data_IF_051110567178
#
_entry.id   IF_051110567178
#
_cell.length_a   1.000
_cell.length_b   1.000
_cell.length_c   1.000
_cell.angle_alpha   90.00
_cell.angle_beta   90.00
_cell.angle_gamma   90.00
#
_symmetry.space_group_name_H-M   'P 1'
#
loop_
_entity.id
_entity.type
_entity.pdbx_description
1 polymer ?
#
# COMPACT_ATOMS: atom_id res chain seq x y z
N UNK A 1 -41.95 28.48 48.34
CA UNK A 1 -42.22 26.61 47.97
C UNK A 1 -41.50 26.28 46.56
N UNK A 2 -40.77 25.88 47.05
CA UNK A 2 -39.30 24.99 45.78
C UNK A 2 -39.75 23.88 45.31
N UNK A 3 -40.00 23.72 44.36
CA UNK A 3 -40.11 22.35 43.74
C UNK A 3 -39.41 21.61 43.13
N UNK A 4 -38.67 20.99 43.63
CA UNK A 4 -37.58 20.04 43.23
C UNK A 4 -38.06 18.82 41.88
N UNK A 5 -37.45 19.42 40.79
CA UNK A 5 -37.65 17.67 39.79
C UNK A 5 -36.80 17.14 40.53
N UNK A 6 -36.81 15.89 40.33
CA UNK A 6 -35.79 14.96 40.34
C UNK A 6 -35.72 14.37 39.51
N UNK A 7 -34.94 14.57 38.20
CA UNK A 7 -34.39 13.34 37.00
C UNK A 7 -33.29 12.51 37.07
N UNK A 8 -34.42 11.23 37.84
CA UNK A 8 -33.44 10.06 37.47
C UNK A 8 -33.17 9.82 36.43
N UNK A 9 -31.52 9.66 35.92
CA UNK A 9 -31.62 8.57 34.58
C UNK A 9 -31.21 7.55 34.70
N UNK A 10 -32.46 7.10 34.22
CA UNK A 10 -32.26 5.24 33.95
C UNK A 10 -31.03 5.38 32.83
N UNK A 11 -30.05 4.88 33.15
CA UNK A 11 -29.61 3.97 32.15
C UNK A 11 -29.87 3.06 31.58
N UNK A 12 -30.70 3.17 30.22
CA UNK A 12 -31.34 1.79 29.56
C UNK A 12 -29.53 1.11 29.15
N UNK A 13 -29.22 0.64 29.99
CA UNK A 13 -27.80 -0.46 28.69
C UNK A 13 -28.88 -1.47 27.68
N UNK A 14 -28.82 -0.96 26.56
CA UNK A 14 -29.10 -1.75 26.01
C UNK A 14 -28.10 -2.42 25.08
N UNK A 15 -28.30 -4.17 25.74
CA UNK A 15 -27.77 -5.30 25.67
C UNK A 15 -27.74 -5.35 23.98
N UNK A 16 -26.96 -4.89 23.38
CA UNK A 16 -27.02 -5.55 21.84
C UNK A 16 -26.19 -6.67 21.85
N UNK A 17 -26.83 -7.72 20.69
CA UNK A 17 -25.87 -9.03 21.17
C UNK A 17 -24.57 -8.97 20.50
N UNK A 18 -23.23 -9.62 20.96
CA UNK A 18 -22.00 -9.33 20.43
C UNK A 18 -21.92 -9.67 18.62
N UNK A 19 -22.46 -8.38 18.45
CA UNK A 19 -21.92 -8.97 16.93
C UNK A 19 -20.50 -8.24 16.99
N UNK A 20 -19.89 -9.10 16.03
CA UNK A 20 -18.29 -9.30 16.13
C UNK A 20 -18.10 -7.76 15.62
N UNK A 21 -17.56 -7.19 16.15
CA UNK A 21 -17.52 -5.61 15.48
C UNK A 21 -16.24 -5.24 14.65
N UNK A 22 -16.45 -5.96 13.44
CA UNK A 22 -15.69 -6.20 12.60
C UNK A 22 -15.68 -5.02 11.50
N UNK A 23 -16.71 -4.26 10.83
CA UNK A 23 -17.37 -3.13 10.59
C UNK A 23 -18.04 -2.63 11.16
N UNK A 24 -18.46 -1.22 11.12
CA UNK A 24 -19.27 -0.21 11.59
C UNK A 24 -19.86 0.37 10.78
N UNK A 25 -21.38 -0.74 10.60
CA UNK A 25 -22.57 -0.73 10.01
C UNK A 25 -23.79 0.40 10.38
N UNK A 26 -23.12 1.10 11.60
CA UNK A 26 -24.27 2.45 11.10
C UNK A 26 -23.81 3.91 10.78
N UNK A 27 -22.35 3.71 11.34
CA UNK A 27 -21.37 4.80 10.51
C UNK A 27 -21.54 4.91 8.89
N UNK A 28 -21.28 3.41 8.40
CA UNK A 28 -21.38 3.54 7.07
C UNK A 28 -23.01 3.41 6.42
N UNK A 29 -24.33 3.24 7.26
CA UNK A 29 -25.61 3.79 7.21
C UNK A 29 -25.74 5.20 7.18
N UNK A 30 -24.76 5.71 8.47
CA UNK A 30 -24.92 7.80 8.49
C UNK A 30 -24.04 8.30 7.26
N UNK A 31 -22.97 7.81 6.87
CA UNK A 31 -22.15 8.25 5.59
C UNK A 31 -23.23 8.30 4.19
N UNK A 32 -23.92 7.11 4.18
CA UNK A 32 -24.81 7.35 3.18
C UNK A 32 -25.84 8.24 3.30
N UNK A 33 -26.30 8.13 4.28
CA UNK A 33 -27.77 8.90 4.35
C UNK A 33 -27.25 10.34 4.35
N UNK A 34 -25.81 10.94 4.52
CA UNK A 34 -25.20 12.06 4.29
C UNK A 34 -24.59 12.70 3.52
N UNK A 35 -24.19 11.74 2.34
CA UNK A 35 -23.63 11.96 0.97
C UNK A 35 -24.37 12.53 0.26
N UNK A 36 -24.12 13.71 0.13
CA UNK A 36 -24.50 14.46 -1.69
C UNK A 36 -23.41 14.76 -2.65
N UNK A 37 -23.56 14.75 -3.72
CA UNK A 37 -22.74 15.13 -4.86
C UNK A 37 -22.10 16.45 -4.82
N UNK A 38 -22.86 17.34 -4.10
CA UNK A 38 -21.95 18.25 -4.39
C UNK A 38 -21.16 18.51 -3.10
N UNK A 39 -21.52 17.90 -1.95
CA UNK A 39 -20.37 17.65 -0.91
C UNK A 39 -19.14 16.66 -1.33
N UNK A 40 -19.41 15.99 -2.48
CA UNK A 40 -17.96 14.94 -3.35
C UNK A 40 -17.48 15.92 -4.13
N UNK A 41 -18.03 16.34 -4.95
CA UNK A 41 -17.34 17.37 -5.69
C UNK A 41 -16.99 18.58 -5.33
N UNK A 42 -17.03 18.88 -4.18
CA UNK A 42 -16.63 20.16 -3.09
C UNK A 42 -15.61 20.02 -2.93
N UNK A 43 -15.42 18.49 -2.23
CA UNK A 43 -14.45 17.70 -1.98
C UNK A 43 -13.02 17.47 -2.70
N UNK A 44 -13.71 16.95 -3.73
CA UNK A 44 -12.59 16.75 -4.57
C UNK A 44 -11.73 18.10 -5.57
N UNK A 45 -12.71 18.85 -5.43
CA UNK A 45 -12.17 20.43 -5.77
C UNK A 45 -11.18 21.00 -4.88
N UNK A 46 -11.71 20.70 -3.28
CA UNK A 46 -10.12 21.21 -2.85
C UNK A 46 -9.21 20.45 -2.65
N UNK A 47 -9.42 19.04 -2.96
CA UNK A 47 -8.05 17.91 -3.18
C UNK A 47 -7.36 18.54 -4.64
N UNK A 48 -8.56 19.08 -5.64
CA UNK A 48 -7.09 19.04 -6.65
C UNK A 48 -7.02 20.56 -6.47
N UNK A 49 -7.46 21.69 -6.06
CA UNK A 49 -6.43 22.72 -5.69
C UNK A 49 -5.16 23.01 -4.34
N UNK A 50 -5.01 21.94 -3.68
CA UNK A 50 -3.81 21.51 -3.16
C UNK A 50 -2.59 21.65 -3.86
N UNK A 51 -2.65 20.74 -5.08
CA UNK A 51 -1.92 20.50 -6.11
C UNK A 51 -2.72 20.55 -7.75
N UNK A 52 -2.96 21.72 -8.38
CA UNK A 52 -3.81 21.59 -9.61
C UNK A 52 -3.36 20.94 -10.54
N UNK A 53 -4.18 20.22 -10.91
CA UNK A 53 -3.90 18.94 -11.93
C UNK A 53 -2.81 17.67 -12.21
N UNK A 54 -2.41 17.25 -10.63
CA UNK A 54 -1.97 16.13 -9.78
C UNK A 54 -2.42 15.01 -9.89
N UNK A 55 -3.72 15.61 -9.24
CA UNK A 55 -4.86 14.43 -9.02
C UNK A 55 -5.41 13.31 -10.52
N UNK A 56 -4.31 12.15 -10.82
CA UNK A 56 -4.82 11.92 -12.11
C UNK A 56 -5.37 10.38 -11.49
N UNK A 57 -6.17 9.80 -10.60
CA UNK A 57 -6.58 8.75 -10.58
C UNK A 57 -8.03 9.03 -10.07
N UNK A 58 -8.69 8.07 -10.03
CA UNK A 58 -10.18 7.93 -9.22
C UNK A 58 -10.32 7.75 -7.31
N UNK A 59 -10.57 8.85 -7.31
CA UNK A 59 -11.03 9.06 -5.86
C UNK A 59 -12.41 8.72 -5.47
N UNK A 60 -12.26 7.50 -4.84
CA UNK A 60 -13.73 7.10 -4.23
C UNK A 60 -14.88 8.06 -3.41
N UNK A 61 -15.85 7.70 -3.73
CA UNK A 61 -16.95 8.37 -2.68
C UNK A 61 -17.09 8.52 -1.54
N UNK A 62 -16.28 7.25 -1.02
CA UNK A 62 -16.13 7.26 1.00
C UNK A 62 -15.20 6.79 0.88
N UNK A 63 -14.94 6.62 2.77
CA UNK A 63 -13.68 5.95 3.21
C UNK A 63 -14.83 4.61 3.35
N UNK A 64 -13.59 3.61 4.45
CA UNK A 64 -13.60 1.98 4.89
C UNK A 64 -13.68 2.28 6.40
N UNK A 65 -14.71 2.11 7.20
CA UNK A 65 -14.69 1.87 8.81
C UNK A 65 -14.97 0.74 9.10
N UNK A 66 -13.62 0.53 10.03
CA UNK A 66 -13.57 -0.64 10.22
C UNK A 66 -13.45 -0.75 12.05
N UNK A 67 -14.32 -1.90 12.67
CA UNK A 67 -14.29 -2.29 13.93
C UNK A 67 -13.21 -2.53 14.51
N UNK A 68 -13.22 -2.36 15.69
CA UNK A 68 -11.67 -2.96 16.31
C UNK A 68 -11.49 -4.56 16.21
N UNK A 69 -12.15 -5.31 16.28
CA UNK A 69 -12.06 -6.67 15.98
C UNK A 69 -11.82 -7.08 14.67
N UNK A 70 -11.49 -6.14 13.92
CA UNK A 70 -11.28 -6.21 12.49
C UNK A 70 -9.70 -5.80 12.68
N UNK A 71 -9.38 -4.77 12.67
CA UNK A 71 -8.19 -3.89 13.21
C UNK A 71 -7.12 -4.80 13.84
N UNK A 72 -7.63 -5.02 14.57
CA UNK A 72 -6.91 -6.37 15.51
C UNK A 72 -6.90 -7.51 14.78
N UNK A 73 -7.07 -8.46 13.63
CA UNK A 73 -6.95 -9.43 13.02
C UNK A 73 -5.88 -8.97 12.33
N UNK A 74 -6.32 -8.01 11.47
CA UNK A 74 -5.21 -7.34 10.59
C UNK A 74 -3.92 -6.91 11.08
N UNK A 75 -3.60 -6.03 12.64
CA UNK A 75 -2.91 -6.12 12.91
C UNK A 75 -2.04 -7.12 13.27
N UNK A 76 -2.45 -8.12 13.69
CA UNK A 76 -2.10 -9.98 14.26
C UNK A 76 -1.50 -10.66 13.12
N UNK A 77 -2.30 -10.42 12.02
CA UNK A 77 -1.35 -11.29 10.82
C UNK A 77 -0.34 -10.39 10.55
N UNK A 78 -0.44 -9.12 9.85
CA UNK A 78 0.85 -7.86 9.80
C UNK A 78 2.06 -8.42 11.00
N UNK A 79 1.75 -8.34 12.14
CA UNK A 79 2.91 -9.02 13.35
C UNK A 79 3.75 -10.28 13.00
N UNK A 80 2.55 -11.25 12.36
CA UNK A 80 3.34 -12.62 12.37
C UNK A 80 3.99 -12.16 10.69
N UNK A 81 3.58 -11.69 9.67
CA UNK A 81 4.45 -11.82 8.77
C UNK A 81 6.05 -11.13 8.85
N UNK A 82 6.23 -9.88 9.69
CA UNK A 82 6.90 -9.38 10.22
C UNK A 82 7.83 -10.29 10.56
N UNK A 83 7.38 -11.04 11.57
CA UNK A 83 8.10 -12.16 12.56
C UNK A 83 9.15 -13.03 11.33
N UNK A 84 8.32 -13.13 10.42
CA UNK A 84 9.17 -13.96 9.39
C UNK A 84 10.20 -12.79 8.36
N UNK A 85 9.69 -11.48 8.32
CA UNK A 85 11.11 -10.59 7.55
C UNK A 85 12.08 -10.30 8.36
N UNK A 86 12.18 -9.76 9.75
CA UNK A 86 12.71 -9.52 10.66
C UNK A 86 13.84 -10.90 11.08
N UNK A 87 13.38 -12.37 10.56
CA UNK A 87 14.15 -13.08 10.77
C UNK A 87 15.58 -13.26 10.25
N UNK A 88 16.65 -12.93 10.94
CA UNK A 88 18.03 -13.22 10.71
C UNK A 88 18.27 -13.67 9.25
N UNK A 89 17.85 -14.69 9.33
CA UNK A 89 17.64 -15.61 7.51
C UNK A 89 17.25 -15.37 6.58
N UNK A 90 16.40 -14.17 6.65
CA UNK A 90 15.45 -13.40 5.63
C UNK A 90 15.98 -12.94 3.91
N UNK A 91 17.22 -12.68 4.19
CA UNK A 91 18.33 -12.31 3.26
C UNK A 91 18.39 -13.84 2.66
N UNK A 92 18.55 -14.82 2.98
CA UNK A 92 19.37 -16.31 2.83
C UNK A 92 18.13 -16.85 2.01
N UNK A 93 16.85 -16.77 2.56
CA UNK A 93 15.72 -17.17 2.61
C UNK A 93 15.11 -16.49 0.75
N UNK A 94 15.58 -15.21 0.76
CA UNK A 94 14.82 -14.58 -0.26
C UNK A 94 15.99 -14.27 -1.12
N UNK A 95 17.03 -15.28 -1.10
CA UNK A 95 18.09 -15.27 -2.33
C UNK A 95 18.08 -14.55 -4.11
N UNK A 96 17.15 -15.75 -4.45
CA UNK A 96 16.65 -15.79 -5.43
C UNK A 96 15.63 -15.10 -6.07
N UNK A 97 15.02 -14.06 -4.85
CA UNK A 97 13.58 -13.51 -5.32
C UNK A 97 14.31 -12.57 -6.31
N UNK A 98 15.76 -11.95 -5.94
CA UNK A 98 16.52 -11.00 -7.22
C UNK A 98 17.30 -11.57 -8.71
N UNK A 99 16.56 -11.18 -9.74
CA UNK A 99 16.91 -11.58 -11.03
C UNK A 99 18.44 -10.75 -10.95
N UNK A 100 19.37 -11.81 -11.12
CA UNK A 100 20.97 -11.47 -11.30
C UNK A 100 21.25 -10.28 -11.81
N UNK A 101 20.73 -9.81 -12.85
CA UNK A 101 20.41 -8.59 -13.87
C UNK A 101 20.01 -7.75 -13.34
N UNK A 102 19.50 -7.70 -11.96
CA UNK A 102 18.66 -7.15 -11.18
C UNK A 102 19.14 -6.13 -10.20
N UNK A 103 20.31 -6.84 -9.41
CA UNK A 103 21.07 -6.74 -8.46
C UNK A 103 21.82 -5.42 -8.14
N UNK A 104 21.26 -4.42 -7.32
CA UNK A 104 22.35 -3.18 -6.99
C UNK A 104 23.13 -3.48 -5.87
N UNK A 105 24.26 -2.84 -5.79
CA UNK A 105 25.04 -3.03 -4.95
C UNK A 105 24.73 -2.23 -3.66
N UNK A 106 25.56 -2.51 -2.45
CA UNK A 106 25.29 -1.75 -1.35
C UNK A 106 23.84 -1.71 -0.54
N UNK A 107 23.22 -3.08 -0.18
CA UNK A 107 22.05 -3.35 0.01
C UNK A 107 22.53 -3.36 1.55
N UNK A 108 21.45 -2.79 2.70
CA UNK A 108 20.88 -2.09 3.28
C UNK A 108 20.12 -2.87 3.77
N UNK A 109 20.69 -3.38 5.64
CA UNK A 109 19.91 -4.50 6.54
C UNK A 109 18.59 -4.78 6.40
N UNK A 110 17.52 -3.67 6.14
CA UNK A 110 16.06 -4.02 6.21
C UNK A 110 15.49 -3.43 5.22
N UNK A 111 14.33 -3.59 4.50
CA UNK A 111 13.45 -2.54 3.85
C UNK A 111 13.13 -1.43 4.89
N UNK A 112 12.90 -0.29 4.17
CA UNK A 112 12.55 1.17 5.09
C UNK A 112 11.20 1.07 5.19
N UNK A 113 9.96 0.82 3.84
CA UNK A 113 8.78 0.43 3.79
C UNK A 113 8.26 -0.78 3.74
N UNK A 114 6.99 -1.42 4.31
CA UNK A 114 6.46 -2.44 3.92
C UNK A 114 4.97 -1.85 3.55
N UNK A 115 4.06 -2.52 2.34
CA UNK A 115 2.96 -2.68 2.30
C UNK A 115 2.40 -3.79 2.50
N UNK A 116 1.12 -3.92 3.58
CA UNK A 116 0.16 -5.54 3.17
C UNK A 116 -1.00 -5.32 2.53
N UNK A 117 -1.32 -5.90 1.57
CA UNK A 117 -2.43 -5.56 1.18
C UNK A 117 -3.58 -6.95 1.75
N UNK A 118 -4.57 -6.56 2.12
CA UNK A 118 -5.59 -7.29 2.69
C UNK A 118 -7.09 -7.05 1.93
N UNK A 119 -7.16 -7.70 1.30
CA UNK A 119 -8.96 -7.78 0.99
C UNK A 119 -9.98 -7.96 2.09
N UNK A 120 -10.75 -7.72 2.47
CA UNK A 120 -11.92 -7.87 3.02
C UNK A 120 -12.74 -8.83 2.75
N UNK A 121 -12.80 -10.21 3.44
CA UNK A 121 -12.51 -11.54 3.22
C UNK A 121 -14.13 -12.41 3.70
N UNK A 122 -14.96 -13.14 3.18
CA UNK A 122 -15.88 -13.84 4.01
C UNK A 122 -15.65 -15.17 4.00
N UNK A 123 -15.43 -16.05 5.37
CA UNK A 123 -15.30 -17.28 5.57
C UNK A 123 -16.37 -17.87 5.55
N UNK A 124 -16.06 -18.94 5.42
CA UNK A 124 -17.08 -20.67 5.30
C UNK A 124 -18.37 -20.31 6.65
N UNK A 125 -18.19 -19.85 7.73
CA UNK A 125 -19.22 -19.34 8.28
C UNK A 125 -19.83 -18.14 8.35
N UNK A 126 -19.50 -17.25 7.31
CA UNK A 126 -20.06 -16.00 6.62
C UNK A 126 -19.71 -15.15 7.61
N UNK A 127 -18.23 -15.34 8.66
CA UNK A 127 -17.33 -14.13 9.32
C UNK A 127 -17.09 -13.45 8.64
N UNK A 128 -16.62 -12.03 8.49
CA UNK A 128 -15.70 -11.16 7.67
C UNK A 128 -13.79 -11.55 8.35
N UNK A 129 -13.17 -11.52 7.86
CA UNK A 129 -11.96 -12.09 7.57
C UNK A 129 -10.79 -10.61 6.81
N UNK A 130 -9.53 -10.75 7.15
CA UNK A 130 -8.67 -10.08 5.84
C UNK A 130 -7.83 -11.12 5.69
N UNK A 131 -7.88 -11.28 4.50
CA UNK A 131 -7.12 -12.25 3.45
C UNK A 131 -5.73 -11.16 3.32
N UNK A 132 -4.79 -11.61 3.09
CA UNK A 132 -3.69 -10.96 2.68
C UNK A 132 -3.74 -11.38 1.02
N UNK A 133 -3.44 -10.52 0.21
CA UNK A 133 -3.63 -9.91 -1.27
C UNK A 133 -2.10 -10.15 -2.04
N UNK A 134 -1.50 -9.28 -1.49
CA UNK A 134 -0.09 -9.46 -1.51
C UNK A 134 0.63 -8.71 -0.55
N UNK A 135 2.22 -8.47 -1.26
CA UNK A 135 3.00 -7.24 0.04
C UNK A 135 4.28 -6.78 -0.53
N UNK A 136 4.72 -5.67 -0.08
CA UNK A 136 5.80 -4.87 -1.05
C UNK A 136 6.67 -4.61 -0.34
N UNK A 137 7.64 -4.50 -0.31
CA UNK A 137 8.95 -3.77 0.34
C UNK A 137 9.20 -2.34 -0.66
N UNK A 138 8.25 -2.32 -0.61
CA UNK A 138 8.50 -0.81 -1.58
C UNK A 138 7.17 0.74 -1.08
N UNK A 139 7.53 1.86 -1.58
CA UNK A 139 6.95 3.20 -1.40
C UNK A 139 5.64 2.80 -2.02
N UNK A 140 4.59 3.91 -1.50
CA UNK A 140 3.41 4.12 -1.89
C UNK A 140 2.70 5.79 -1.70
N UNK A 141 1.73 5.65 -1.62
CA UNK A 141 1.23 7.10 -1.72
C UNK A 141 1.27 7.80 -0.13
N UNK A 142 2.57 7.74 0.60
CA UNK A 142 2.54 7.99 1.99
C UNK A 142 1.98 9.16 2.30
N UNK A 143 2.75 10.67 1.43
CA UNK A 143 2.03 11.67 1.90
C UNK A 143 1.22 12.25 1.17
N UNK A 144 0.67 11.50 0.35
CA UNK A 144 -1.11 11.99 -0.18
C UNK A 144 -2.00 11.44 1.02
N UNK A 145 -1.80 10.21 1.76
CA UNK A 145 -2.15 9.80 2.62
C UNK A 145 -2.92 10.23 3.89
N UNK A 146 -1.64 11.51 3.90
CA UNK A 146 -1.81 12.63 4.95
C UNK A 146 -3.04 13.71 4.57
N UNK A 147 -3.09 14.02 3.75
CA UNK A 147 -3.88 15.13 2.82
C UNK A 147 -5.53 14.66 2.81
N UNK A 148 -5.56 12.92 2.48
CA UNK A 148 -6.84 12.83 1.60
C UNK A 148 -7.93 12.62 3.29
N UNK A 149 -7.36 12.62 4.57
CA UNK A 149 -8.19 12.15 5.63
C UNK A 149 -8.26 13.26 5.97
N UNK A 150 -7.75 14.17 6.09
CA UNK A 150 -7.88 15.51 6.81
C UNK A 150 -8.66 16.72 5.66
N UNK A 151 -8.60 16.30 4.05
CA UNK A 151 -9.62 16.96 2.99
C UNK A 151 -11.01 16.50 3.54
N UNK A 152 -11.16 15.03 3.68
CA UNK A 152 -12.46 14.33 3.45
C UNK A 152 -13.21 14.35 5.18
N UNK A 153 -12.25 14.87 5.86
CA UNK A 153 -13.10 15.36 7.30
C UNK A 153 -13.74 16.64 7.04
N UNK A 154 -13.26 17.84 6.84
CA UNK A 154 -13.74 18.81 6.73
C UNK A 154 -15.32 18.42 6.01
N UNK A 155 -15.46 17.62 4.51
CA UNK A 155 -16.90 17.69 3.98
C UNK A 155 -17.61 16.13 4.32
N UNK A 156 -17.26 15.55 5.21
CA UNK A 156 -17.87 14.53 5.86
C UNK A 156 -16.97 14.00 6.86
N UNK A 157 -17.76 15.06 7.83
CA UNK A 157 -17.76 14.68 9.38
C UNK A 157 -17.06 13.25 10.15
N UNK A 158 -16.37 12.94 10.69
CA UNK A 158 -16.57 11.77 11.47
C UNK A 158 -16.32 12.03 12.99
N UNK A 159 -16.82 10.63 14.03
CA UNK A 159 -16.79 10.61 15.00
C UNK A 159 -15.31 10.47 16.14
N UNK A 160 -14.68 11.42 17.14
CA UNK A 160 -13.56 11.79 17.45
C UNK A 160 -12.47 10.31 17.49
N UNK A 161 -13.44 9.39 17.82
CA UNK A 161 -13.09 7.63 18.45
C UNK A 161 -12.89 6.93 17.40
N UNK A 162 -12.74 7.77 15.82
CA UNK A 162 -12.36 7.24 14.90
C UNK A 162 -10.77 7.64 14.46
N UNK A 163 -9.81 7.14 13.93
CA UNK A 163 -8.55 7.72 13.19
C UNK A 163 -8.12 6.70 11.86
N UNK A 164 -7.43 7.53 11.01
CA UNK A 164 -6.49 6.75 10.16
C UNK A 164 -5.03 6.42 10.48
N UNK A 165 -4.72 7.01 11.07
CA UNK A 165 -3.16 6.46 12.23
C UNK A 165 -3.09 5.18 12.43
N UNK A 166 -2.43 4.11 12.57
CA UNK A 166 -2.27 3.47 13.90
C UNK A 166 -1.12 3.13 15.23
N UNK A 167 -1.09 2.51 15.33
CA UNK A 167 -0.33 2.60 16.49
C UNK A 167 -0.37 3.53 17.06
N UNK A 168 -0.72 4.64 17.29
CA UNK A 168 -1.32 5.85 18.31
C UNK A 168 0.34 6.91 17.42
N UNK A 169 -0.09 7.08 16.43
CA UNK A 169 0.87 8.32 15.57
C UNK A 169 -0.53 9.33 15.32
N UNK A 170 0.18 10.74 15.27
CA UNK A 170 -0.64 11.58 15.03
C UNK A 170 -0.18 12.00 13.17
N UNK A 171 -0.57 12.98 12.90
CA UNK A 171 -0.19 13.67 11.90
C UNK A 171 1.27 13.88 11.41
N UNK A 172 1.27 14.64 12.74
CA UNK A 172 2.79 15.29 13.02
C UNK A 172 3.97 14.41 13.58
N UNK A 173 3.43 13.30 14.22
CA UNK A 173 4.68 12.29 14.27
C UNK A 173 4.77 11.32 13.20
N UNK A 174 3.52 10.41 12.36
CA UNK A 174 3.59 10.24 10.92
C UNK A 174 4.62 10.68 10.59
N UNK A 175 4.65 12.02 9.71
CA UNK A 175 5.49 12.76 9.03
C UNK A 175 6.78 13.18 9.49
N UNK A 176 7.12 12.98 10.91
CA UNK A 176 8.15 12.90 11.59
C UNK A 176 9.14 11.82 11.27
N UNK A 177 8.31 10.87 11.48
CA UNK A 177 8.63 9.76 11.15
C UNK A 177 9.10 9.16 9.73
N UNK A 178 8.46 9.82 8.48
CA UNK A 178 8.57 9.41 7.20
C UNK A 178 9.81 10.78 6.91
N UNK A 179 9.74 11.57 7.29
CA UNK A 179 11.21 12.44 7.22
C UNK A 179 12.44 12.03 8.02
N UNK A 180 12.42 11.52 9.18
CA UNK A 180 13.48 10.74 9.46
C UNK A 180 13.94 9.63 8.78
N UNK A 181 12.61 8.98 8.29
CA UNK A 181 13.24 7.48 7.59
C UNK A 181 13.82 8.24 5.63
N UNK A 182 13.38 8.86 5.30
CA UNK A 182 13.94 9.61 3.96
C UNK A 182 14.83 10.47 3.98
N UNK A 183 15.35 11.05 4.84
CA UNK A 183 16.29 12.29 4.68
C UNK A 183 17.14 11.76 5.54
N UNK A 184 17.70 10.73 6.74
CA UNK A 184 18.35 10.22 7.35
C UNK A 184 18.84 11.14 7.97
N UNK A 185 20.33 11.39 8.29
CA UNK A 185 21.13 12.83 8.79
C UNK A 185 21.47 13.30 7.88
N UNK A 186 20.90 13.59 6.16
CA UNK A 186 21.36 14.70 5.55
C UNK A 186 20.55 15.55 5.32
N UNK A 187 21.01 17.25 4.69
CA UNK A 187 19.89 18.06 4.90
C UNK A 187 19.30 17.17 2.99
N UNK A 188 18.23 18.02 3.43
CA UNK A 188 17.21 17.92 2.26
C UNK A 188 17.33 17.95 0.99
N UNK A 189 18.34 19.32 0.47
CA UNK A 189 18.88 19.24 -0.92
C UNK A 189 19.88 18.40 -1.43
N UNK A 190 20.25 17.64 -0.36
CA UNK A 190 21.04 16.46 -0.62
C UNK A 190 20.31 15.11 -0.83
N UNK A 191 18.98 15.05 -0.75
CA UNK A 191 17.94 13.88 -0.73
C UNK A 191 17.23 14.10 -1.85
N UNK A 192 16.66 13.23 -2.90
CA UNK A 192 15.87 13.16 -3.76
C UNK A 192 14.63 12.11 -3.93
N UNK A 193 13.49 12.38 -3.97
CA UNK A 193 12.82 11.64 -4.90
C UNK A 193 13.02 11.25 -6.43
N UNK A 194 13.77 10.17 -6.42
CA UNK A 194 14.15 9.53 -7.72
C UNK A 194 12.82 8.68 -8.60
N UNK A 195 12.56 9.29 -9.78
CA UNK A 195 11.31 8.13 -10.75
C UNK A 195 11.72 8.34 -12.03
N UNK A 196 11.04 7.84 -12.80
CA UNK A 196 10.87 7.44 -14.13
C UNK A 196 9.65 8.85 -14.75
N UNK A 197 10.13 9.48 -15.06
CA UNK A 197 9.33 11.14 -15.91
C UNK A 197 8.23 11.47 -14.41
N UNK A 198 8.93 11.16 -13.24
CA UNK A 198 7.72 11.68 -11.70
C UNK A 198 6.75 12.65 -12.15
N UNK A 199 7.22 13.68 -13.09
CA UNK A 199 5.45 14.49 -13.05
C UNK A 199 4.51 14.04 -14.42
N UNK A 200 4.95 12.58 -15.05
CA UNK A 200 4.20 12.48 -15.75
C UNK A 200 3.04 10.75 -15.31
N UNK A 201 3.80 10.26 -14.25
CA UNK A 201 3.38 9.35 -13.23
C UNK A 201 1.59 9.88 -12.32
N UNK A 202 0.70 8.46 -12.70
CA UNK A 202 -0.22 8.76 -11.89
C UNK A 202 -0.46 9.06 -10.46
N UNK A 203 0.50 8.91 -10.00
CA UNK A 203 0.58 8.99 -8.61
C UNK A 203 1.08 10.14 -8.09
N UNK A 204 1.31 11.70 -8.97
CA UNK A 204 2.47 11.83 -9.23
C UNK A 204 1.85 13.52 -7.93
N UNK A 205 0.58 13.01 -7.91
CA UNK A 205 0.24 14.03 -6.45
C UNK A 205 0.73 13.89 -4.83
N UNK A 206 1.12 12.45 -4.79
CA UNK A 206 2.27 12.08 -3.44
C UNK A 206 3.69 12.67 -4.05
N UNK A 207 4.11 12.80 -4.92
CA UNK A 207 5.26 13.11 -4.94
C UNK A 207 5.75 15.36 -5.00
N UNK A 208 4.35 15.58 -5.28
CA UNK A 208 4.26 16.68 -4.87
C UNK A 208 4.04 17.07 -3.24
N UNK A 209 3.47 16.45 -2.87
CA UNK A 209 3.12 16.53 -1.02
C UNK A 209 4.20 15.95 -0.76
N UNK A 210 4.95 15.45 -1.11
CA UNK A 210 6.69 14.61 -0.27
C UNK A 210 7.55 15.96 -0.57
N UNK A 211 7.63 16.82 -1.93
CA UNK A 211 8.57 18.03 -1.90
C UNK A 211 8.10 18.94 -1.02
N UNK A 212 6.65 19.21 -0.33
CA UNK A 212 6.48 20.17 0.37
C UNK A 212 6.78 19.64 1.82
N UNK A 213 6.10 18.29 2.17
CA UNK A 213 6.21 17.77 3.56
C UNK A 213 7.62 17.71 3.79
N UNK A 214 8.63 16.95 3.10
CA UNK A 214 9.76 16.91 3.71
C UNK A 214 11.26 18.06 2.95
N UNK A 215 10.60 18.89 2.00
CA UNK A 215 11.71 19.44 1.43
C UNK A 215 12.53 19.13 0.76
N UNK A 216 12.23 17.92 0.02
CA UNK A 216 13.42 17.32 -0.82
C UNK A 216 12.75 17.38 -2.67
N UNK A 217 13.95 17.11 -3.56
CA UNK A 217 13.12 17.33 -4.93
C UNK A 217 13.00 16.15 -5.62
N UNK A 218 11.75 16.01 -6.11
CA UNK A 218 11.72 14.83 -7.43
C UNK A 218 12.38 14.84 -8.15
N UNK A 219 12.87 14.01 -8.68
CA UNK A 219 14.49 14.22 -9.66
C UNK A 219 13.79 13.00 -10.65
N UNK A 220 14.14 13.18 -12.03
CA UNK A 220 14.05 12.21 -12.96
C UNK A 220 15.13 11.33 -12.95
N UNK A 221 14.95 9.91 -13.33
CA UNK A 221 16.10 9.14 -13.66
C UNK A 221 17.31 9.91 -14.77
N UNK A 222 16.50 10.47 -15.47
CA UNK A 222 17.26 11.04 -16.91
C UNK A 222 18.16 12.18 -16.84
N UNK A 223 17.48 13.02 -15.47
CA UNK A 223 18.33 14.18 -14.70
C UNK A 223 19.62 13.91 -13.84
N UNK A 224 19.88 12.52 -13.51
CA UNK A 224 21.09 12.23 -12.72
C UNK A 224 22.23 12.83 -13.58
N UNK A 225 23.29 13.31 -12.74
CA UNK A 225 24.58 13.20 -13.11
C UNK A 225 25.49 12.46 -12.74
N UNK A 226 26.34 11.70 -13.26
CA UNK A 226 27.40 11.21 -12.57
C UNK A 226 29.10 10.96 -12.59
N UNK A 227 29.85 11.47 -11.81
CA UNK A 227 31.07 11.45 -11.55
C UNK A 227 31.71 10.50 -10.55
N UNK A 228 32.26 9.25 -11.48
CA UNK A 228 32.86 8.86 -10.47
C UNK A 228 31.72 7.92 -9.38
N UNK A 229 31.65 7.66 -8.51
CA UNK A 229 30.72 6.84 -7.98
C UNK A 229 29.46 7.94 -6.95
N UNK A 230 29.67 9.00 -7.25
CA UNK A 230 28.73 10.73 -6.85
C UNK A 230 27.86 10.20 -7.79
N UNK A 231 26.73 10.72 -7.24
CA UNK A 231 25.64 10.96 -7.96
C UNK A 231 25.30 12.81 -7.95
N UNK A 232 24.53 13.16 -8.58
CA UNK A 232 24.42 15.07 -8.78
C UNK A 232 23.25 15.30 -9.32
N UNK A 233 22.51 15.93 -9.32
CA UNK A 233 21.75 17.09 -10.05
C UNK A 233 21.74 18.15 -10.27
N UNK A 234 20.68 19.06 -11.07
CA UNK A 234 20.87 20.44 -11.08
C UNK A 234 19.38 20.89 -10.41
N UNK A 235 19.93 21.96 -9.20
CA UNK A 235 18.66 22.70 -8.55
C UNK A 235 19.39 23.96 -8.90
N UNK A 236 18.41 24.62 -9.74
CA UNK A 236 18.24 25.91 -9.99
C UNK A 236 19.61 26.29 -10.46
N UNK A 237 20.04 25.20 -11.11
CA UNK A 237 21.25 25.32 -12.19
C UNK A 237 22.61 25.04 -11.74
N UNK A 238 22.80 24.89 -10.25
CA UNK A 238 23.55 24.24 -9.52
C UNK A 238 23.69 23.23 -9.39
N UNK A 239 24.53 22.62 -9.49
CA UNK A 239 25.51 21.33 -9.14
C UNK A 239 25.01 20.41 -8.08
N UNK A 240 24.15 19.86 -7.38
CA UNK A 240 23.82 19.30 -6.22
C UNK A 240 24.03 18.08 -5.86
N UNK A 241 24.87 17.77 -4.87
CA UNK A 241 25.52 16.00 -4.45
C UNK A 241 24.35 15.48 -3.65
N UNK A 242 24.30 14.30 -4.43
CA UNK A 242 22.94 13.67 -4.05
C UNK A 242 23.18 12.30 -3.29
N UNK A 243 23.23 12.42 -1.88
CA UNK A 243 23.90 11.53 -0.38
C UNK A 243 23.15 10.53 -0.01
N UNK A 244 21.58 10.85 -0.33
CA UNK A 244 20.12 9.39 -0.48
C UNK A 244 18.83 9.99 -1.12
N UNK A 245 19.16 8.46 -1.89
CA UNK A 245 17.63 8.44 -3.06
C UNK A 245 16.35 8.00 -2.06
N UNK A 246 15.29 8.56 -1.77
CA UNK A 246 13.84 7.80 -2.10
C UNK A 246 13.43 7.54 -3.15
N UNK A 247 13.84 5.98 -2.93
CA UNK A 247 13.17 5.48 -4.21
C UNK A 247 12.16 4.83 -4.72
N UNK A 248 11.51 5.73 -5.85
CA UNK A 248 9.75 5.60 -6.42
C UNK A 248 10.18 4.58 -7.92
N UNK A 249 11.15 4.81 -8.15
CA UNK A 249 11.06 3.64 -9.37
C UNK A 249 11.55 2.35 -9.21
N UNK A 250 10.79 1.62 -9.90
CA UNK A 250 10.31 0.20 -10.61
C UNK A 250 11.34 -0.31 -11.60
N UNK A 251 12.20 -1.31 -11.73
CA UNK A 251 13.11 -1.77 -13.11
C UNK A 251 12.51 -2.27 -13.61
N UNK A 252 11.47 -2.67 -13.27
CA UNK A 252 10.23 -3.53 -14.86
C UNK A 252 9.47 -2.09 -15.52
N UNK A 253 9.37 -1.02 -15.11
CA UNK A 253 8.64 -0.18 -15.13
C UNK A 253 10.08 0.39 -16.06
N UNK A 254 11.77 0.81 -16.20
CA UNK A 254 12.78 0.99 -16.38
C UNK A 254 12.66 -0.27 -17.90
N UNK A 255 12.35 -1.05 -17.78
CA UNK A 255 13.08 -2.22 -18.73
C UNK A 255 11.91 -1.75 -19.88
N UNK A 256 10.86 -1.28 -19.64
CA UNK A 256 9.68 -1.24 -20.73
C UNK A 256 9.57 0.45 -21.50
N UNK A 257 10.76 1.03 -21.03
CA UNK A 257 11.33 2.36 -21.38
C UNK A 257 12.17 2.53 -22.93
N UNK A 258 11.78 3.59 -22.94
CA UNK A 258 12.87 3.79 -24.51
C UNK A 258 14.48 3.04 -24.37
N UNK A 259 15.33 3.11 -25.40
CA UNK A 259 16.72 2.27 -25.07
C UNK A 259 17.25 3.36 -24.31
N UNK A 260 17.35 4.46 -24.75
CA UNK A 260 17.79 6.00 -23.92
C UNK A 260 17.86 5.93 -22.74
N UNK A 261 16.28 5.89 -22.01
CA UNK A 261 15.73 6.05 -20.48
C UNK A 261 16.73 4.20 -19.81
N UNK A 262 16.59 3.06 -20.53
CA UNK A 262 17.19 2.73 -19.98
C UNK A 262 18.59 2.27 -20.02
N UNK A 263 19.35 3.01 -21.18
CA UNK A 263 20.84 2.94 -20.65
C UNK A 263 21.02 4.41 -20.18
N UNK A 264 20.46 4.80 -19.62
CA UNK A 264 20.84 5.83 -18.36
C UNK A 264 20.25 4.82 -16.96
N UNK A 265 19.72 4.87 -17.06
CA UNK A 265 19.12 3.45 -15.82
C UNK A 265 20.41 2.81 -15.25
N UNK A 266 21.06 2.34 -16.20
CA UNK A 266 22.46 0.86 -15.50
C UNK A 266 23.43 1.81 -14.80
N UNK A 267 23.49 3.12 -14.72
CA UNK A 267 24.12 3.91 -13.45
C UNK A 267 23.74 3.21 -11.73
N UNK A 268 22.01 3.03 -11.94
CA UNK A 268 21.87 2.71 -10.96
C UNK A 268 22.33 1.19 -10.43
N UNK A 269 23.17 0.14 -11.15
CA UNK A 269 23.45 -0.86 -11.02
C UNK A 269 24.69 -1.00 -10.79
N UNK A 270 25.46 0.34 -10.41
CA UNK A 270 26.93 0.60 -10.25
C UNK A 270 27.08 1.11 -8.76
N UNK A 271 28.49 0.30 -8.41
CA UNK A 271 28.43 0.90 -6.45
C UNK A 271 28.81 2.32 -6.85
N UNK A 272 27.58 2.90 -6.03
CA UNK A 272 27.60 4.60 -5.81
C UNK A 272 27.99 4.86 -4.47
N UNK A 273 28.37 5.84 -4.44
CA UNK A 273 28.21 6.31 -2.86
C UNK A 273 26.90 7.11 -2.18
N UNK A 274 25.84 6.75 -2.53
CA UNK A 274 24.48 6.82 -1.84
C UNK A 274 23.70 5.92 -0.95
N UNK A 275 23.12 6.59 -0.38
CA UNK A 275 22.26 5.52 0.61
C UNK A 275 20.66 5.17 0.11
N UNK A 276 20.38 4.16 0.21
CA UNK A 276 18.70 4.25 -0.43
C UNK A 276 17.88 4.13 1.07
N UNK A 277 16.51 4.58 0.56
CA UNK A 277 15.63 4.48 1.86
C UNK A 277 14.08 4.35 0.12
N UNK A 278 13.69 3.65 0.56
CA UNK A 278 14.33 1.87 0.43
C UNK A 278 15.66 1.65 -0.65
N UNK A 279 16.35 0.84 -0.05
CA UNK A 279 17.24 0.04 -1.28
C UNK A 279 16.56 -0.69 -2.80
N UNK A 280 16.77 -0.57 -3.84
CA UNK A 280 15.85 -1.33 -4.68
C UNK A 280 15.97 -2.64 -4.50
N UNK A 281 16.55 -3.76 -3.91
CA UNK A 281 16.67 -4.67 -4.04
C UNK A 281 14.96 -5.20 -2.68
N UNK A 282 14.79 -4.74 -2.48
CA UNK A 282 13.76 -5.25 -1.22
C UNK A 282 12.40 -4.99 -2.02
N UNK A 283 12.36 -4.00 -3.13
CA UNK A 283 11.19 -4.35 -3.87
C UNK A 283 10.97 -6.01 -4.29
N UNK A 284 12.20 -6.96 -4.64
CA UNK A 284 11.77 -8.18 -4.63
C UNK A 284 11.95 -9.13 -3.52
N UNK A 285 12.43 -8.61 -2.93
CA UNK A 285 12.36 -10.11 -1.37
C UNK A 285 11.18 -9.70 -0.66
N UNK A 286 11.02 -8.35 -0.38
CA UNK A 286 9.75 -8.36 0.13
C UNK A 286 8.38 -8.12 -1.13
N UNK A 287 7.85 -9.19 -1.89
CA UNK A 287 7.07 -9.33 -2.63
C UNK A 287 6.20 -10.64 -2.88
N UNK A 288 5.63 -11.10 -3.99
CA UNK A 288 4.72 -12.47 -4.04
C UNK A 288 6.41 -13.50 -3.42
N UNK A 289 6.97 -12.93 -3.76
CA UNK A 289 8.23 -14.18 -3.53
C UNK A 289 8.35 -14.62 -2.18
N UNK A 290 7.95 -14.08 -1.15
CA UNK A 290 7.78 -14.12 0.23
C UNK A 290 6.36 -14.91 0.52
N UNK A 291 5.56 -14.84 0.07
CA UNK A 291 3.93 -15.77 0.51
C UNK A 291 4.13 -17.27 0.67
N UNK A 292 5.30 -17.98 -0.25
CA UNK A 292 5.04 -19.18 0.25
C UNK A 292 5.50 -19.55 1.54
N UNK A 293 6.50 -18.69 2.36
CA UNK A 293 7.22 -18.90 3.57
C UNK A 293 6.08 -18.66 4.94
N UNK A 294 5.05 -18.14 4.51
CA UNK A 294 3.88 -17.71 5.79
C UNK A 294 3.04 -18.53 5.80
N UNK A 295 3.65 -18.74 6.98
CA UNK A 295 1.59 -19.52 7.45
C UNK A 295 0.71 -19.56 8.48
N UNK A 296 -0.69 -18.52 7.97
CA UNK A 296 -1.48 -18.02 9.07
C UNK A 296 -2.74 -18.16 8.21
N UNK A 297 -3.65 -18.30 9.16
CA UNK A 297 -5.06 -18.73 8.67
C UNK A 297 -5.37 -17.28 7.48
N UNK A 298 -5.18 -15.89 7.75
CA UNK A 298 -5.45 -14.97 6.86
C UNK A 298 -4.15 -14.89 5.96
N UNK A 299 -3.42 -15.68 5.53
CA UNK A 299 -2.26 -15.71 4.46
C UNK A 299 -2.74 -16.79 3.14
N UNK A 300 -3.16 -16.47 2.53
CA UNK A 300 -3.36 -18.11 1.39
C UNK A 300 -2.40 -18.77 0.97
N UNK A 301 -2.81 -20.05 1.26
CA UNK A 301 -1.85 -20.92 0.78
C UNK A 301 -1.23 -20.62 -0.44
N UNK A 302 0.63 -20.95 -0.46
CA UNK A 302 0.56 -19.95 -1.39
C UNK A 302 2.11 -21.00 -1.89
N UNK A 303 2.38 -21.78 -3.37
CA UNK A 303 3.47 -22.40 -3.28
C UNK A 303 4.40 -22.04 -4.66
N UNK A 304 5.41 -22.19 -4.70
CA UNK A 304 6.43 -21.93 -6.04
C UNK A 304 6.21 -23.16 -6.90
N UNK A 305 5.85 -22.52 -8.52
CA UNK A 305 5.16 -23.11 -9.18
C UNK A 305 5.83 -24.90 -9.59
N UNK A 306 7.35 -24.57 -9.21
CA UNK A 306 8.08 -25.61 -9.69
C UNK A 306 8.80 -26.44 -8.54
N UNK A 307 7.89 -26.04 -7.21
CA UNK A 307 8.04 -26.43 -6.57
C UNK A 307 7.01 -27.68 -6.23
N UNK A 308 5.74 -27.70 -6.86
CA UNK A 308 4.93 -28.52 -6.90
C UNK A 308 4.88 -29.61 -7.57
N UNK A 309 4.95 -31.04 -6.65
CA UNK A 309 5.08 -31.89 -7.76
C UNK A 309 4.13 -32.72 -8.22
N UNK A 310 2.70 -32.31 -7.50
CA UNK A 310 1.16 -32.80 -7.94
C UNK A 310 0.35 -31.44 -7.94
N UNK A 311 0.21 -31.04 -8.89
CA UNK A 311 -0.82 -29.59 -9.12
C UNK A 311 -1.98 -30.64 -7.78
N UNK A 312 -2.73 -29.24 -6.82
CA UNK A 312 -4.11 -29.32 -6.77
C UNK A 312 -5.41 -30.06 -7.37
N UNK A 313 -6.29 -31.21 -6.91
CA UNK A 313 -7.30 -31.41 -7.38
C UNK A 313 -7.78 -30.32 -7.76
N UNK A 314 -8.60 -29.27 -7.28
CA UNK A 314 -9.16 -28.43 -7.44
C UNK A 314 -8.40 -26.93 -8.07
N UNK A 315 -7.86 -27.12 -9.09
CA UNK A 315 -6.85 -25.74 -9.33
C UNK A 315 -8.12 -24.43 -9.96
N UNK A 316 -9.41 -24.31 -10.20
CA UNK A 316 -10.35 -23.74 -9.81
C UNK A 316 -10.09 -22.58 -8.80
N UNK A 317 -10.04 -23.22 -7.94
CA UNK A 317 -9.84 -22.48 -6.24
C UNK A 317 -8.34 -21.86 -6.14
N UNK A 318 -7.74 -21.59 -6.97
CA UNK A 318 -6.20 -20.73 -7.17
C UNK A 318 -5.53 -19.99 -8.35
N UNK A 319 -5.13 -19.24 -8.06
CA UNK A 319 -4.55 -18.23 -8.81
C UNK A 319 -2.91 -18.73 -9.25
N UNK A 320 -2.77 -18.22 -10.58
CA UNK A 320 -1.46 -18.42 -10.73
C UNK A 320 -1.14 -17.32 -11.24
N UNK A 321 0.18 -16.79 -10.57
CA UNK A 321 0.89 -15.17 -10.58
C UNK A 321 2.45 -14.90 -10.95
N UNK A 322 2.48 -14.82 -11.77
CA UNK A 322 3.92 -14.52 -12.19
C UNK A 322 4.78 -13.64 -10.44
N UNK A 323 5.57 -13.84 -10.34
CA UNK A 323 6.62 -13.17 -9.48
C UNK A 323 6.91 -11.70 -9.53
N UNK A 324 7.07 -11.86 -10.11
CA UNK A 324 7.90 -10.13 -11.32
C UNK A 324 7.19 -9.67 -11.97
N UNK A 325 5.54 -9.04 -11.74
CA UNK A 325 4.80 -8.24 -11.69
C UNK A 325 3.70 -7.41 -11.17
N UNK A 326 3.25 -6.27 -11.53
CA UNK A 326 2.44 -5.27 -10.77
C UNK A 326 1.28 -4.89 -11.95
N UNK A 327 0.65 -4.40 -11.18
CA UNK A 327 -1.19 -4.12 -11.51
C UNK A 327 -1.50 -5.26 -12.05
N UNK A 328 -1.60 -6.72 -11.32
CA UNK A 328 -2.26 -7.75 -12.25
C UNK A 328 -1.86 -8.44 -13.21
N UNK A 329 -0.73 -7.54 -13.96
CA UNK A 329 -0.10 -8.38 -15.33
C UNK A 329 0.23 -9.43 -15.29
N UNK A 330 -0.53 -10.36 -16.12
CA UNK A 330 -0.33 -12.14 -16.11
C UNK A 330 -0.81 -13.11 -15.18
N UNK A 331 -1.78 -12.42 -14.02
CA UNK A 331 -2.36 -13.45 -13.08
C UNK A 331 -3.45 -13.83 -13.85
N UNK A 332 -3.45 -15.09 -13.80
CA UNK A 332 -5.18 -16.48 -14.33
C UNK A 332 -5.71 -16.69 -12.87
N UNK A 333 -6.75 -16.25 -13.19
CA UNK A 333 -7.79 -16.49 -12.18
C UNK A 333 -8.42 -17.72 -11.82
N UNK A 334 -8.74 -18.09 -13.03
CA UNK A 334 -9.40 -19.76 -13.43
C UNK A 334 -8.44 -20.45 -13.77
N UNK A 335 -7.50 -20.61 -13.06
CA UNK A 335 -6.70 -22.06 -13.40
C UNK A 335 -6.79 -23.18 -14.07
N UNK A 336 -6.33 -23.97 -14.83
CA UNK A 336 -6.70 -25.07 -15.42
C UNK A 336 -5.02 -25.73 -15.54
N UNK A 337 -5.36 -27.27 -15.74
CA UNK A 337 -3.86 -27.83 -15.97
C UNK A 337 -3.35 -27.05 -17.11
N UNK A 338 -3.77 -26.93 -18.47
CA UNK A 338 -3.25 -26.78 -19.74
C UNK A 338 -2.65 -25.11 -19.18
N UNK A 339 -3.39 -24.46 -18.46
CA UNK A 339 -2.63 -22.76 -17.74
C UNK A 339 -1.12 -23.44 -17.28
N UNK A 340 -0.94 -24.28 -16.24
CA UNK A 340 0.02 -24.74 -15.62
C UNK A 340 1.52 -25.65 -17.18
N UNK A 341 0.73 -26.09 -17.82
CA UNK A 341 1.72 -26.51 -18.88
C UNK A 341 2.45 -25.57 -19.96
N UNK A 342 1.33 -24.14 -19.75
CA UNK A 342 2.17 -23.51 -20.67
C UNK A 342 3.29 -22.31 -20.37
N UNK A 343 3.81 -22.36 -19.00
CA UNK A 343 4.47 -21.97 -18.16
C UNK A 343 5.49 -22.21 -18.40
N UNK A 344 6.61 -21.79 -18.99
CA UNK A 344 8.12 -21.90 -19.25
C UNK A 344 9.45 -21.86 -18.52
N UNK A 345 8.64 -20.83 -17.67
CA UNK A 345 9.56 -20.30 -16.47
C UNK A 345 9.33 -20.76 -14.99
N UNK A 346 8.72 -22.10 -14.72
CA UNK A 346 7.90 -22.23 -13.63
C UNK A 346 8.50 -21.65 -12.17
N UNK A 347 9.70 -21.60 -12.09
CA UNK A 347 10.66 -20.63 -10.94
C UNK A 347 9.97 -19.61 -10.50
N UNK A 348 9.26 -18.61 -11.75
CA UNK A 348 9.36 -16.95 -11.50
C UNK A 348 7.71 -17.50 -11.31
N UNK A 349 6.85 -18.09 -11.39
CA UNK A 349 5.57 -18.30 -10.91
C UNK A 349 5.24 -19.23 -9.27
N UNK A 350 3.87 -18.33 -8.87
CA UNK A 350 3.75 -18.46 -7.58
C UNK A 350 1.97 -19.55 -7.78
N UNK A 351 1.40 -20.84 -7.40
CA UNK A 351 0.25 -20.99 -7.08
C UNK A 351 -0.37 -20.52 -5.77
N UNK A 352 -1.74 -19.64 -5.96
CA UNK A 352 -1.97 -19.42 -4.54
C UNK A 352 -3.29 -19.10 -4.51
N UNK A 353 -3.68 -20.13 -3.24
CA UNK A 353 -5.29 -20.24 -3.03
C UNK A 353 -6.08 -18.91 -3.02
N UNK A 354 -7.61 -19.11 -3.72
CA UNK A 354 -8.38 -18.16 -4.22
C UNK A 354 -8.54 -17.64 -2.62
N UNK A 355 -9.02 -16.18 -2.41
CA UNK A 355 -10.25 -15.55 -1.91
C UNK A 355 -11.08 -15.09 -2.09
N UNK A 356 -12.37 -15.12 -1.09
CA UNK A 356 -13.51 -14.89 -1.36
C UNK A 356 -13.80 -13.58 -0.90
N UNK A 357 -13.68 -11.81 -1.58
CA UNK A 357 -13.81 -11.24 -1.20
C UNK A 357 -15.67 -10.59 -0.82
N UNK A 358 -15.38 -10.10 0.24
CA UNK A 358 -16.99 -9.69 1.08
C UNK A 358 -17.76 -8.71 0.03
N UNK A 359 -18.78 -8.58 -0.05
CA UNK A 359 -19.47 -7.20 -0.39
C UNK A 359 -19.65 -5.84 0.73
N UNK A 360 -18.69 -5.31 1.14
CA UNK A 360 -19.09 -5.04 2.66
C UNK A 360 -19.22 -3.67 2.65
N UNK A 361 -19.48 -2.34 1.49
CA UNK A 361 -19.43 -1.32 1.29
C UNK A 361 -20.61 -1.05 0.75
N UNK A 362 -21.95 -0.99 1.68
CA UNK A 362 -23.20 -0.33 0.76
C UNK A 362 -23.13 0.80 -0.08
N UNK A 363 -23.34 1.05 -0.98
CA UNK A 363 -23.53 1.99 -2.08
C UNK A 363 -25.01 1.83 -2.56
N UNK A 364 -25.46 3.08 -3.84
CA UNK A 364 -26.80 3.48 -4.31
C UNK A 364 -27.23 2.40 -5.06
N UNK A 365 -26.08 1.48 -5.91
CA UNK A 365 -26.72 0.92 -6.77
C UNK A 365 -25.93 -1.01 -5.81
N UNK A 366 -24.76 -1.15 -6.40
CA UNK A 366 -24.18 -2.91 -5.88
C UNK A 366 -22.91 -2.38 -4.85
N UNK A 367 -23.29 -3.17 -4.09
CA UNK A 367 -21.98 -3.17 -3.23
C UNK A 367 -20.96 -3.46 -3.26
N UNK A 368 -19.63 -3.09 -3.07
CA UNK A 368 -18.27 -2.63 -3.62
C UNK A 368 -17.65 -2.95 -2.52
N UNK A 369 -16.43 -3.90 -3.02
CA UNK A 369 -15.71 -4.49 -2.06
C UNK A 369 -14.58 -3.80 -1.73
N UNK A 370 -13.98 -4.17 -1.08
CA UNK A 370 -12.55 -3.38 -0.70
C UNK A 370 -11.41 -3.90 -0.27
N UNK A 371 -10.11 -3.34 -0.72
CA UNK A 371 -8.90 -3.76 -0.22
C UNK A 371 -8.43 -2.88 0.74
N UNK A 372 -7.74 -3.10 1.59
CA UNK A 372 -6.92 -1.98 2.63
C UNK A 372 -5.41 -2.58 2.45
N UNK A 373 -4.73 -1.53 2.27
CA UNK A 373 -3.12 -1.65 2.35
C UNK A 373 -2.57 -0.99 3.76
N UNK A 374 -1.63 -1.41 4.31
CA UNK A 374 -1.14 -0.88 5.69
C UNK A 374 0.12 -0.82 5.20
N UNK A 375 0.58 0.31 6.04
CA UNK A 375 1.25 1.15 5.72
C UNK A 375 2.41 0.26 7.44
N UNK A 376 3.87 -0.32 6.95
CA UNK A 376 4.76 -0.74 8.10
C UNK A 376 6.08 0.60 7.44
N UNK A 377 6.54 1.34 8.63
CA UNK A 377 7.74 1.64 8.35
C UNK A 377 8.61 1.19 9.37
N UNK A 378 10.21 0.81 9.07
CA UNK A 378 10.79 0.80 9.58
C UNK A 378 12.25 2.00 9.55
N UNK A 379 12.18 2.36 10.83
CA UNK A 379 13.37 3.21 10.96
C UNK A 379 15.26 2.58 11.05
N UNK A 380 15.97 3.38 10.32
CA UNK A 380 17.48 2.13 10.80
C UNK A 380 18.09 2.33 12.02
N UNK A 381 18.06 1.28 12.70
CA UNK A 381 18.43 1.18 14.08
C UNK A 381 17.36 0.46 15.15
N UNK A 382 15.80 0.90 14.55
CA UNK A 382 15.00 -0.27 15.09
C UNK A 382 14.82 -1.11 15.07
N UNK A 383 14.69 -2.58 15.85
CA UNK A 383 14.76 -3.73 15.69
C UNK A 383 13.61 -4.66 14.44
N UNK A 384 12.38 -3.49 14.43
CA UNK A 384 11.21 -4.22 13.92
C UNK A 384 10.22 -3.33 13.21
N UNK A 385 9.43 -3.36 12.04
CA UNK A 385 8.65 -2.22 11.66
C UNK A 385 7.30 -2.03 12.44
N UNK A 386 6.63 -0.57 12.18
CA UNK A 386 5.50 -0.73 12.79
C UNK A 386 4.63 -0.18 12.29
N UNK A 387 3.09 -0.25 12.46
CA UNK A 387 2.37 -0.11 11.14
C UNK A 387 1.64 1.44 11.80
N UNK A 388 2.09 2.45 10.77
CA UNK A 388 1.78 3.76 10.57
C UNK A 388 0.42 4.45 10.24
N UNK A 389 -0.60 3.75 9.41
CA UNK A 389 -1.45 4.17 8.05
C UNK A 389 -1.65 3.82 7.46
N UNK A 390 -2.76 4.22 6.54
CA UNK A 390 -3.28 3.10 5.68
C UNK A 390 -3.52 3.65 4.19
N UNK A 391 -4.23 2.64 2.97
CA UNK A 391 -5.28 3.24 1.66
C UNK A 391 -6.08 1.97 1.61
N UNK A 392 -6.87 2.65 1.09
CA UNK A 392 -8.20 1.48 0.63
C UNK A 392 -8.27 1.71 -0.50
N UNK A 393 -8.63 0.29 -1.32
CA UNK A 393 -8.90 0.59 -2.55
C UNK A 393 -10.45 -0.12 -3.04
N UNK A 394 -11.41 0.74 -3.23
CA UNK A 394 -13.00 0.02 -3.46
C UNK A 394 -13.20 -0.54 -5.06
N UNK A 395 -13.44 -1.56 -5.14
CA UNK A 395 -14.17 -1.93 -6.56
C UNK A 395 -15.31 -3.06 -6.59
N UNK A 396 -16.30 -2.90 -8.09
CA UNK A 396 -17.30 -3.52 -7.85
C UNK A 396 -17.23 -4.20 -9.28
N UNK A 397 -15.59 -4.85 -9.31
CA UNK A 397 -15.16 -5.66 -10.30
C UNK A 397 -14.93 -6.99 -9.90
N UNK A 398 -14.68 -7.63 -10.34
CA UNK A 398 -13.98 -8.73 -10.24
C UNK A 398 -12.26 -9.20 -9.56
N UNK A 399 -11.71 -8.25 -10.07
CA UNK A 399 -10.74 -8.26 -9.78
C UNK A 399 -10.35 -6.26 -8.87
N UNK A 400 -9.61 -6.00 -7.46
CA UNK A 400 -9.80 -4.73 -7.64
C UNK A 400 -8.58 -3.87 -8.39
N UNK A 401 -9.13 -2.93 -9.27
CA UNK A 401 -8.21 -2.85 -10.50
C UNK A 401 -9.25 -1.05 -10.78
N UNK A 402 -8.28 -0.59 -11.67
CA UNK A 402 -8.84 0.56 -12.46
C UNK A 402 -9.58 -0.10 -13.97
N UNK A 403 -8.87 -0.89 -14.00
CA UNK A 403 -9.40 -1.48 -15.63
C UNK A 403 -10.95 -2.73 -15.07
N UNK A 404 -11.10 -2.91 -14.22
CA UNK A 404 -12.61 -3.24 -14.33
C UNK A 404 -13.84 -2.43 -13.53
N UNK A 405 -12.88 -1.34 -12.90
CA UNK A 405 -14.59 -0.60 -12.52
C UNK A 405 -14.54 0.99 -13.63
N UNK A 406 -14.15 0.78 -14.91
CA UNK A 406 -14.32 2.12 -15.86
C UNK A 406 -16.41 2.05 -15.77
N UNK A 407 -16.60 3.65 -15.69
CA UNK A 407 -18.07 4.07 -15.29
C UNK A 407 -18.68 3.52 -14.86
N UNK A 408 -17.80 2.77 -13.35
CA UNK A 408 -18.61 2.61 -11.94
C UNK A 408 -18.27 3.36 -10.99
N UNK A 409 -19.57 3.94 -10.06
CA UNK A 409 -19.25 5.09 -8.71
C UNK A 409 -18.99 4.35 -8.17
N UNK A 410 -18.51 4.96 -6.72
CA UNK A 410 -18.09 4.41 -5.23
C UNK A 410 -16.77 3.31 -5.22
N UNK A 411 -15.91 3.84 -6.62
CA UNK A 411 -14.86 2.94 -6.24
C UNK A 411 -13.60 3.87 -6.88
N UNK A 412 -12.27 3.34 -6.74
CA UNK A 412 -11.32 4.06 -6.93
C UNK A 412 -10.37 4.36 -5.45
N UNK A 413 -9.34 4.91 -5.23
CA UNK A 413 -8.58 4.99 -4.48
C UNK A 413 -9.38 5.63 -3.16
N UNK A 414 -8.77 4.98 -1.85
CA UNK A 414 -10.04 5.23 -0.58
C UNK A 414 -8.97 5.49 0.94
N UNK A 415 -9.40 5.28 1.84
CA UNK A 415 -8.91 5.45 3.37
C UNK A 415 -9.64 4.33 4.08
N UNK A 416 -9.27 4.07 5.28
CA UNK A 416 -9.90 3.87 6.45
C UNK A 416 -9.86 4.28 7.71
N UNK A 417 -10.64 4.27 8.37
CA UNK A 417 -11.30 5.14 9.61
C UNK A 417 -10.98 3.67 10.64
N UNK A 418 -10.37 3.50 11.47
CA UNK A 418 -9.69 2.72 12.27
C UNK A 418 -11.11 2.85 13.78
N UNK A 419 -11.79 2.61 14.33
CA UNK A 419 -11.96 2.35 15.67
C UNK A 419 -10.91 2.82 16.32
N UNK A 420 -10.35 3.47 17.34
CA UNK A 420 -8.97 3.95 18.62
C UNK A 420 -9.23 2.50 19.13
#
# INVERSE_FOLDING_TARGET
>A
LYILFDIQQTKVLLNFPHETNNMIPALRKTFNENFTREKYEAFLNEMSNVYPGQLDFRVAETPVFIGQDFKKKLLEVCEKIVDVIVDPNFKELTKNAIPENLIVPGENDHSHFIAFDFGICINEKGEYEPQLIEMQGFPTLFAYQVLFPEISKKHFPVPEYLDCYLSGYTKETYLQLLKEIIIGNHAPENVILLEIFPKQQKTRIDFYATEDFLGIRMVCLTELIKEGKKLYYLSNGKKTEIKRIYNRLIFDDLQQQAKEVQQKGKILFEDLEVEWAPHPNWFYRISKYTLPFIHHPYVPETFFLNEIKRPPADLENYVLKPLFSFAGQGVIIDVDSGDLEKVKDPENWILQRKVKYADVIETPDIPAKAEIRLFYFWKDGETRPVATNNLARLSKGKMIGVRYNKDKEWVGGSFCWFEK
#
